data_IF_115476837503
#
_entry.id   IF_115476837503
#
_cell.length_a   1.000
_cell.length_b   1.000
_cell.length_c   1.000
_cell.angle_alpha   90.00
_cell.angle_beta   90.00
_cell.angle_gamma   90.00
#
_symmetry.space_group_name_H-M   'P 1'
#
loop_
_entity.id
_entity.type
_entity.pdbx_description
1 polymer ?
#
# COMPACT_ATOMS: atom_id res chain seq x y z
N UNK A 1 4.24 13.38 -18.27
CA UNK A 1 4.05 13.47 -16.93
C UNK A 1 5.34 14.53 -16.34
N UNK A 2 4.58 15.58 -16.32
CA UNK A 2 5.59 16.13 -15.06
C UNK A 2 4.88 16.90 -13.68
N UNK A 3 5.88 15.89 -12.64
CA UNK A 3 5.41 16.21 -11.19
C UNK A 3 6.21 17.32 -10.66
N UNK A 4 5.85 18.08 -9.51
CA UNK A 4 6.41 19.10 -8.55
C UNK A 4 5.82 19.23 -7.51
N UNK A 5 6.09 19.55 -6.73
CA UNK A 5 6.10 19.56 -4.87
C UNK A 5 5.88 21.28 -4.99
N UNK A 6 5.07 21.55 -4.23
CA UNK A 6 5.07 23.25 -4.02
C UNK A 6 4.52 23.72 -2.96
N UNK A 7 5.57 24.59 -2.28
CA UNK A 7 5.40 24.64 -0.74
C UNK A 7 4.65 25.97 -0.70
N UNK A 8 3.81 26.83 0.18
CA UNK A 8 3.03 27.64 0.88
C UNK A 8 3.14 28.12 2.24
N UNK A 9 2.91 29.47 2.99
CA UNK A 9 2.31 29.25 3.95
C UNK A 9 1.51 29.00 4.39
N UNK A 10 -0.12 29.22 3.32
CA UNK A 10 -1.53 28.55 3.51
C UNK A 10 -1.40 28.22 2.24
N UNK A 11 -3.06 27.32 2.62
CA UNK A 11 -3.48 26.83 0.99
C UNK A 11 -3.76 27.41 -0.36
N UNK A 12 -4.08 28.88 -0.10
CA UNK A 12 -4.27 29.82 -1.04
C UNK A 12 -2.85 30.07 -1.88
N UNK A 13 -1.88 30.47 -0.73
CA UNK A 13 -0.30 30.21 -2.04
C UNK A 13 0.12 29.57 -1.99
N UNK A 14 0.26 27.86 -1.71
CA UNK A 14 0.41 26.63 -2.21
C UNK A 14 -0.42 26.54 -3.90
N UNK A 15 -1.95 26.86 -3.62
CA UNK A 15 -2.06 26.86 -4.65
C UNK A 15 -2.37 27.73 -6.13
N UNK A 16 -1.74 28.96 -5.33
CA UNK A 16 -1.52 30.20 -6.51
C UNK A 16 0.13 29.33 -7.42
N UNK A 17 1.33 29.34 -6.97
CA UNK A 17 2.19 28.26 -6.78
C UNK A 17 2.03 27.35 -7.90
N UNK A 18 0.85 26.71 -7.95
CA UNK A 18 0.61 25.30 -8.65
C UNK A 18 -0.25 26.37 -9.78
N UNK A 19 -0.85 26.87 -9.97
CA UNK A 19 -1.40 27.63 -10.76
C UNK A 19 -0.78 28.62 -12.04
N UNK A 20 0.62 29.04 -11.34
CA UNK A 20 1.51 29.88 -12.16
C UNK A 20 2.16 28.71 -12.82
N UNK A 21 2.66 27.70 -12.22
CA UNK A 21 3.34 26.99 -12.71
C UNK A 21 2.88 25.76 -13.39
N UNK A 22 1.74 25.25 -13.46
CA UNK A 22 1.09 24.56 -14.48
C UNK A 22 -0.17 24.82 -14.88
N UNK A 23 -0.68 25.74 -14.48
CA UNK A 23 -2.13 26.31 -14.68
C UNK A 23 -3.43 25.40 -14.18
N UNK A 24 -4.45 25.88 -14.45
CA UNK A 24 -5.56 25.34 -14.20
C UNK A 24 -6.41 23.99 -14.28
N UNK A 25 -5.42 23.08 -15.14
CA UNK A 25 -5.21 21.75 -15.70
C UNK A 25 -4.60 20.91 -14.46
N UNK A 26 -3.64 21.57 -13.60
CA UNK A 26 -2.68 20.75 -12.65
C UNK A 26 -3.59 19.74 -12.12
N UNK A 27 -3.45 18.52 -12.11
CA UNK A 27 -3.60 17.39 -11.02
C UNK A 27 -2.95 17.00 -9.69
N UNK A 28 -3.75 17.29 -8.59
CA UNK A 28 -3.19 17.41 -7.53
C UNK A 28 -3.08 15.89 -6.73
N UNK A 29 -1.68 15.27 -6.57
CA UNK A 29 -1.73 13.80 -6.19
C UNK A 29 -1.45 13.97 -4.52
N UNK A 30 -0.94 14.72 -3.68
CA UNK A 30 -0.63 14.66 -2.53
C UNK A 30 -0.76 15.87 -2.24
N UNK A 31 -1.32 16.29 -0.54
CA UNK A 31 -1.35 17.45 -0.07
C UNK A 31 -0.98 16.98 1.59
N UNK A 32 0.62 17.95 1.84
CA UNK A 32 0.85 17.54 3.10
C UNK A 32 1.01 18.91 4.02
N UNK A 33 1.13 19.37 5.57
CA UNK A 33 1.41 19.99 6.44
C UNK A 33 3.23 19.65 6.71
N UNK A 34 3.89 20.20 6.36
CA UNK A 34 5.33 19.95 6.97
C UNK A 34 5.78 21.19 8.04
N UNK A 35 6.11 21.31 8.76
CA UNK A 35 7.02 22.71 10.09
C UNK A 35 6.12 23.58 9.75
N UNK A 36 4.38 23.58 10.03
CA UNK A 36 3.57 24.41 9.69
C UNK A 36 3.34 25.28 8.50
N UNK A 37 4.03 24.73 7.27
CA UNK A 37 4.08 25.34 6.09
C UNK A 37 3.47 24.08 5.04
N UNK A 38 2.06 24.42 4.09
CA UNK A 38 1.62 23.52 3.28
C UNK A 38 2.43 22.92 1.86
N UNK A 39 2.42 21.85 1.72
CA UNK A 39 3.47 21.71 0.76
C UNK A 39 2.15 21.05 -0.47
N UNK A 40 2.28 21.06 -1.57
CA UNK A 40 1.16 20.31 -2.86
C UNK A 40 2.35 19.50 -3.67
N UNK A 41 1.89 18.55 -3.64
CA UNK A 41 2.54 17.64 -5.18
C UNK A 41 1.76 17.78 -6.11
N UNK A 42 1.94 18.15 -7.19
CA UNK A 42 1.00 18.69 -8.68
C UNK A 42 1.49 17.65 -9.67
N UNK A 43 0.64 17.86 -10.77
CA UNK A 43 1.40 16.87 -12.06
C UNK A 43 0.58 17.81 -13.15
N UNK A 44 1.34 17.53 -14.34
CA UNK A 44 1.22 18.17 -15.82
C UNK A 44 0.44 17.11 -16.28
N UNK A 45 0.01 16.47 -17.14
CA UNK A 45 -0.93 15.71 -18.28
C UNK A 45 -0.64 14.27 -17.24
N UNK A 46 -1.41 14.43 -16.04
CA UNK A 46 -1.92 13.34 -15.28
C UNK A 46 -2.75 12.09 -16.16
N UNK A 47 -2.14 10.43 -16.59
CA UNK A 47 -2.63 9.57 -16.88
C UNK A 47 -2.58 9.09 -15.67
N UNK A 48 -3.76 8.56 -15.28
CA UNK A 48 -4.09 7.68 -14.11
C UNK A 48 -3.97 6.07 -14.20
N UNK A 49 -3.91 5.88 -15.28
CA UNK A 49 -4.02 4.22 -15.87
C UNK A 49 -2.13 3.88 -15.71
N UNK A 50 -1.46 4.97 -16.50
CA UNK A 50 -0.18 4.51 -15.94
C UNK A 50 0.16 4.81 -14.64
N UNK A 51 -0.44 6.07 -13.67
CA UNK A 51 0.17 6.29 -12.33
C UNK A 51 -0.15 4.89 -11.54
N UNK A 52 -1.24 4.64 -11.91
CA UNK A 52 -1.92 3.09 -10.67
C UNK A 52 -0.75 1.95 -11.12
N UNK A 53 -0.04 1.43 -12.74
CA UNK A 53 1.05 0.61 -12.67
C UNK A 53 2.02 0.84 -12.27
N UNK A 54 2.43 2.06 -12.58
CA UNK A 54 3.68 2.48 -11.59
C UNK A 54 3.81 2.15 -10.17
N UNK A 55 2.39 2.82 -9.99
CA UNK A 55 2.33 2.35 -7.91
C UNK A 55 2.02 0.67 -7.97
N UNK A 56 1.88 0.03 -8.62
CA UNK A 56 1.45 -1.43 -8.41
C UNK A 56 3.10 -2.22 -8.54
N UNK A 57 3.91 -1.59 -9.83
CA UNK A 57 5.29 -2.00 -9.58
C UNK A 57 6.07 -1.97 -8.24
N UNK A 58 5.56 -0.07 -7.63
CA UNK A 58 6.64 0.33 -6.73
C UNK A 58 6.22 -0.63 -5.10
N UNK A 59 4.87 -1.25 -4.84
CA UNK A 59 4.66 -2.03 -4.29
C UNK A 59 5.35 -3.46 -4.54
N UNK A 60 6.53 -3.72 -4.45
CA UNK A 60 7.48 -4.69 -4.36
C UNK A 60 7.61 -4.86 -2.62
N UNK A 61 6.93 -5.64 -1.87
CA UNK A 61 6.97 -5.68 -0.25
C UNK A 61 8.53 -5.89 0.13
N UNK A 62 9.34 -4.09 0.22
CA UNK A 62 9.81 -4.28 1.57
C UNK A 62 9.84 -5.42 2.78
N UNK A 63 10.25 -6.22 3.43
CA UNK A 63 9.62 -6.66 4.60
C UNK A 63 9.55 -6.11 5.48
N UNK A 64 8.49 -5.88 5.67
CA UNK A 64 7.42 -4.84 7.54
C UNK A 64 8.45 -5.88 8.81
N UNK A 65 8.93 -4.78 9.46
CA UNK A 65 9.59 -4.93 10.27
C UNK A 65 8.69 -5.16 11.42
N UNK A 66 8.65 -6.12 12.03
CA UNK A 66 8.00 -7.01 13.19
C UNK A 66 7.47 -5.83 13.93
N UNK A 67 6.09 -5.52 13.99
CA UNK A 67 5.34 -4.78 15.46
C UNK A 67 5.08 -6.20 16.45
N UNK A 68 5.77 -6.77 17.10
CA UNK A 68 5.83 -7.35 18.25
C UNK A 68 4.78 -6.45 19.17
N UNK A 69 3.52 -7.15 19.72
CA UNK A 69 2.57 -6.74 20.55
C UNK A 69 2.11 -8.07 21.41
N UNK A 70 3.01 -8.77 22.33
CA UNK A 70 2.03 -9.86 23.09
C UNK A 70 1.42 -9.35 23.90
N UNK A 71 0.41 -10.12 24.16
CA UNK A 71 -0.10 -10.46 25.26
C UNK A 71 -1.49 -9.72 25.44
N UNK A 72 -2.51 -9.81 25.42
CA UNK A 72 -3.47 -10.84 25.99
C UNK A 72 -4.88 -10.94 25.77
N UNK A 73 -5.23 -12.59 26.16
CA UNK A 73 -6.73 -13.04 26.38
C UNK A 73 -8.00 -11.58 25.91
N UNK A 74 -8.62 -11.58 24.95
CA UNK A 74 -10.01 -11.10 25.01
C UNK A 74 -10.69 -11.62 23.59
N UNK A 75 -11.61 -12.57 24.10
CA UNK A 75 -12.83 -13.04 23.70
C UNK A 75 -13.77 -12.24 23.61
N UNK A 76 -14.13 -11.48 22.28
CA UNK A 76 -15.42 -10.32 22.35
C UNK A 76 -15.45 -10.52 20.99
N UNK A 77 -16.46 -11.30 20.73
CA UNK A 77 -17.53 -11.51 19.51
C UNK A 77 -18.20 -10.05 19.33
N UNK A 78 -17.41 -9.05 17.73
CA UNK A 78 -18.17 -8.41 16.90
C UNK A 78 -18.59 -8.90 15.44
N UNK A 79 -18.97 -9.16 15.08
CA UNK A 79 -19.38 -9.88 13.57
C UNK A 79 -19.63 -8.07 13.07
N UNK A 80 -18.57 -7.70 12.29
CA UNK A 80 -19.53 -6.55 11.38
C UNK A 80 -18.94 -6.89 10.02
N UNK A 81 -19.94 -7.02 9.17
CA UNK A 81 -19.89 -7.85 7.82
C UNK A 81 -19.17 -6.32 6.99
N UNK A 82 -18.27 -6.20 7.31
CA UNK A 82 -17.43 -5.82 5.80
C UNK A 82 -17.12 -6.68 4.48
N UNK A 83 -18.06 -6.70 3.42
CA UNK A 83 -18.08 -7.06 2.31
C UNK A 83 -16.60 -6.46 1.04
N UNK A 84 -15.58 -6.60 1.13
CA UNK A 84 -14.53 -5.79 0.53
C UNK A 84 -14.70 -6.26 -1.07
N UNK A 85 -15.43 -5.95 -2.12
CA UNK A 85 -16.03 -6.01 -3.19
C UNK A 85 -14.59 -5.89 -4.42
N UNK A 86 -14.73 -6.46 -5.05
CA UNK A 86 -13.58 -6.78 -6.34
C UNK A 86 -12.23 -6.14 -6.19
N UNK A 87 -11.46 -7.73 -6.22
CA UNK A 87 -10.50 -7.91 -6.46
C UNK A 87 -9.97 -9.15 -7.56
N UNK A 88 -11.06 -9.81 -8.14
CA UNK A 88 -10.95 -11.18 -8.98
C UNK A 88 -10.09 -10.79 -10.15
N UNK A 89 -8.99 -11.07 -9.54
CA UNK A 89 -7.70 -11.70 -11.04
C UNK A 89 -6.63 -12.22 -10.22
N UNK A 90 -6.66 -12.88 -8.75
CA UNK A 90 -5.35 -13.26 -8.49
C UNK A 90 -5.79 -13.97 -7.27
N UNK A 91 -6.85 -14.56 -6.81
CA UNK A 91 -7.49 -15.90 -6.56
C UNK A 91 -7.41 -17.39 -6.36
N UNK A 92 -7.04 -17.61 -7.87
CA UNK A 92 -6.91 -18.82 -8.47
C UNK A 92 -5.24 -19.37 -7.38
N UNK A 93 -4.23 -18.15 -8.00
CA UNK A 93 -3.11 -18.04 -8.25
C UNK A 93 -2.40 -18.06 -6.26
N UNK A 94 -3.94 -17.02 -5.90
CA UNK A 94 -3.52 -17.01 -3.99
C UNK A 94 -4.45 -18.35 -3.45
N UNK A 95 -4.80 -19.54 -3.95
CA UNK A 95 -5.30 -20.55 -3.71
C UNK A 95 -4.33 -21.73 -4.04
N UNK A 96 -3.48 -21.36 -5.31
CA UNK A 96 -3.02 -22.11 -5.26
C UNK A 96 -1.43 -22.65 -4.76
N UNK A 97 -0.78 -20.92 -4.29
CA UNK A 97 0.50 -20.96 -3.15
C UNK A 97 -0.04 -21.68 -2.26
N UNK A 98 -1.29 -21.31 -1.66
CA UNK A 98 -1.69 -21.50 -0.60
C UNK A 98 -1.88 -23.26 -0.02
N UNK A 99 -1.85 -24.10 -0.81
CA UNK A 99 -1.97 -25.57 -1.12
C UNK A 99 -0.56 -25.64 -1.40
N UNK A 100 0.35 -25.55 -1.80
CA UNK A 100 1.88 -25.29 -2.22
C UNK A 100 2.42 -25.16 -0.58
N UNK A 101 1.83 -24.57 0.23
CA UNK A 101 2.31 -24.19 1.52
C UNK A 101 2.51 -25.30 2.33
N UNK A 102 0.92 -26.00 2.26
CA UNK A 102 0.85 -26.69 3.09
C UNK A 102 0.84 -28.33 2.56
N UNK A 103 1.65 -28.22 1.14
CA UNK A 103 1.95 -29.58 0.54
C UNK A 103 4.04 -29.59 1.74
N UNK A 104 4.01 -28.68 1.17
CA UNK A 104 5.86 -28.21 2.02
C UNK A 104 5.99 -28.20 3.74
N UNK A 105 4.24 -27.89 4.14
CA UNK A 105 4.67 -27.68 5.75
C UNK A 105 4.60 -29.69 6.02
N UNK A 106 3.88 -30.06 5.53
CA UNK A 106 3.54 -31.52 5.33
C UNK A 106 4.92 -32.34 5.46
N UNK A 107 5.83 -31.93 4.44
CA UNK A 107 6.98 -32.80 3.98
C UNK A 107 7.71 -32.73 5.35
N UNK A 108 8.11 -30.60 5.82
CA UNK A 108 8.31 -30.41 6.78
C UNK A 108 8.24 -31.60 8.01
N UNK A 109 6.70 -31.95 8.25
CA UNK A 109 6.84 -32.09 9.15
C UNK A 109 7.08 -33.47 9.43
N UNK A 110 7.12 -34.25 8.16
CA UNK A 110 7.52 -35.82 8.25
C UNK A 110 8.70 -35.86 8.50
N UNK A 111 9.83 -35.04 7.98
CA UNK A 111 11.39 -34.81 7.51
C UNK A 111 11.57 -34.38 9.62
N UNK A 112 11.26 -33.65 10.05
CA UNK A 112 11.27 -33.52 11.62
C UNK A 112 11.14 -34.39 12.18
N UNK A 113 10.16 -35.29 12.34
CA UNK A 113 9.80 -36.42 12.63
C UNK A 113 10.93 -37.41 12.50
N UNK A 114 11.05 -37.59 11.44
CA UNK A 114 12.31 -38.74 10.93
C UNK A 114 13.60 -38.38 11.72
N UNK A 115 14.17 -36.68 11.73
CA UNK A 115 15.50 -36.55 12.18
C UNK A 115 15.08 -36.76 13.98
N UNK A 116 14.24 -36.58 14.45
CA UNK A 116 13.99 -36.16 16.14
C UNK A 116 14.29 -38.00 16.20
N UNK A 117 14.47 -38.80 15.13
CA UNK A 117 14.69 -40.22 16.14
C UNK A 117 16.01 -41.15 15.80
N UNK A 118 16.67 -40.13 15.23
CA UNK A 118 18.33 -40.18 15.61
C UNK A 118 19.15 -39.60 16.57
#
# INVERSE_FOLDING_TARGET
MKIKRFSGKDMREAMRRVRESFGPDAVILETDRVDGRLEITAAMDFDPAAYQQARMSQTAPAPAAQIDCTDEDFESSVVLTETPVAGTADTASAAELARMRDEVQTIRCLLEAQLSRL
#
